data_IF_907931728178
#
_entry.id   IF_907931728178
#
_cell.length_a   1.000
_cell.length_b   1.000
_cell.length_c   1.000
_cell.angle_alpha   90.00
_cell.angle_beta   90.00
_cell.angle_gamma   90.00
#
_symmetry.space_group_name_H-M   'P 1'
#
loop_
_entity.id
_entity.type
_entity.pdbx_description
1 polymer ?
#
# COMPACT_ATOMS: atom_id res chain seq x y z
N UNK A 1 8.43 -8.09 -130.28
CA UNK A 1 7.02 -8.33 -128.91
C UNK A 1 8.01 -8.04 -127.92
N UNK A 2 7.93 -6.83 -127.04
CA UNK A 2 8.76 -6.82 -125.92
C UNK A 2 8.51 -7.82 -124.47
N UNK A 3 9.14 -8.99 -124.33
CA UNK A 3 8.26 -10.10 -123.29
C UNK A 3 8.53 -9.81 -122.38
N UNK A 4 8.96 -8.55 -121.46
CA UNK A 4 9.58 -8.25 -120.24
C UNK A 4 8.46 -7.79 -119.09
N UNK A 5 8.15 -7.62 -118.63
CA UNK A 5 7.25 -7.19 -117.82
C UNK A 5 7.96 -5.91 -116.28
N UNK A 6 9.47 -6.18 -116.30
CA UNK A 6 10.34 -5.08 -115.58
C UNK A 6 10.51 -4.16 -115.93
N UNK A 7 10.31 -3.00 -115.42
CA UNK A 7 10.25 -1.58 -115.30
C UNK A 7 11.47 -1.22 -114.36
N UNK A 8 12.00 -1.83 -113.38
CA UNK A 8 12.67 -1.10 -112.54
C UNK A 8 13.88 -2.16 -111.95
N UNK A 9 14.97 -1.82 -111.67
CA UNK A 9 15.83 -2.95 -110.90
C UNK A 9 16.87 -2.08 -109.99
N UNK A 10 17.32 -2.83 -109.22
CA UNK A 10 18.03 -1.93 -107.80
C UNK A 10 18.91 -2.97 -107.58
N UNK A 11 19.86 -1.94 -107.25
CA UNK A 11 21.55 -2.41 -107.47
C UNK A 11 21.93 -2.07 -105.87
N UNK A 12 22.84 -3.12 -105.33
CA UNK A 12 23.64 -2.56 -103.85
C UNK A 12 24.85 -1.38 -104.23
N UNK A 13 24.71 -0.10 -103.64
CA UNK A 13 26.62 0.16 -103.69
C UNK A 13 27.34 -0.81 -103.13
N UNK A 14 28.58 -0.81 -103.96
CA UNK A 14 29.78 -2.14 -103.25
C UNK A 14 30.86 -0.56 -103.50
N UNK A 15 31.42 0.79 -103.34
CA UNK A 15 32.68 1.40 -103.60
C UNK A 15 32.99 1.28 -104.53
N UNK A 16 32.96 0.39 -105.67
CA UNK A 16 33.24 0.04 -106.74
C UNK A 16 32.59 0.38 -108.31
N UNK A 17 31.15 -0.58 -108.17
CA UNK A 17 30.71 -0.39 -109.74
C UNK A 17 30.18 1.08 -110.07
N UNK A 18 30.18 1.39 -111.13
CA UNK A 18 29.45 2.64 -111.36
C UNK A 18 28.78 2.05 -112.85
N UNK A 19 28.44 0.88 -113.18
CA UNK A 19 27.94 0.84 -114.53
C UNK A 19 26.70 -0.12 -113.51
N UNK A 20 25.20 -0.29 -114.56
CA UNK A 20 24.12 -0.61 -113.70
C UNK A 20 23.21 -0.83 -114.74
N UNK A 21 22.84 -2.19 -115.06
CA UNK A 21 22.59 -2.81 -116.24
C UNK A 21 21.16 -2.30 -116.34
N UNK A 22 20.31 -2.08 -117.78
CA UNK A 22 18.80 -1.81 -117.68
C UNK A 22 18.68 -2.83 -117.85
N UNK A 23 17.71 -3.68 -117.12
CA UNK A 23 17.36 -5.02 -117.80
C UNK A 23 15.71 -5.21 -118.36
N UNK A 24 15.47 -3.52 -118.87
CA UNK A 24 13.97 -3.27 -119.25
C UNK A 24 14.30 -2.73 -120.79
N UNK A 25 13.52 -2.73 -121.64
CA UNK A 25 13.16 -2.02 -122.78
C UNK A 25 12.77 -0.56 -122.72
N UNK A 26 13.29 0.41 -123.39
CA UNK A 26 12.85 2.36 -123.45
C UNK A 26 12.71 2.40 -125.04
N UNK A 27 12.45 2.82 -124.90
CA UNK A 27 12.40 3.91 -126.45
C UNK A 27 13.47 4.90 -126.93
N UNK A 28 13.46 5.85 -125.41
CA UNK A 28 14.47 6.78 -125.68
C UNK A 28 15.13 6.99 -124.25
N UNK A 29 16.45 6.94 -124.15
CA UNK A 29 17.27 7.43 -122.97
C UNK A 29 16.53 8.43 -122.13
N UNK A 30 15.73 8.93 -122.35
CA UNK A 30 15.30 10.38 -121.48
C UNK A 30 14.26 9.32 -120.64
N UNK A 31 13.95 8.69 -121.15
CA UNK A 31 12.99 7.74 -120.40
C UNK A 31 13.67 6.99 -119.06
N UNK A 32 14.87 7.03 -118.94
CA UNK A 32 15.81 6.14 -117.77
C UNK A 32 15.84 7.39 -116.99
N UNK A 33 15.18 6.74 -115.71
CA UNK A 33 15.32 7.42 -114.46
C UNK A 33 16.38 6.74 -113.13
N UNK A 34 17.07 7.57 -112.44
CA UNK A 34 17.94 7.14 -111.29
C UNK A 34 17.37 7.69 -110.07
N UNK A 35 17.50 6.83 -109.26
CA UNK A 35 17.11 7.07 -107.58
C UNK A 35 18.58 6.58 -106.84
N UNK A 36 19.12 7.29 -105.78
CA UNK A 36 19.91 7.11 -105.02
C UNK A 36 19.08 6.69 -103.59
N UNK A 37 19.16 5.43 -103.04
CA UNK A 37 18.30 5.30 -101.84
C UNK A 37 19.40 5.30 -100.78
N UNK A 38 19.42 5.94 -99.71
CA UNK A 38 20.20 6.25 -98.79
C UNK A 38 19.67 5.09 -97.22
N UNK A 39 19.93 4.53 -96.42
CA UNK A 39 19.15 4.53 -95.44
C UNK A 39 20.00 4.60 -93.82
N UNK A 40 19.26 5.67 -93.03
CA UNK A 40 19.82 5.55 -92.25
C UNK A 40 18.82 5.49 -90.54
N UNK A 41 19.12 4.91 -89.80
CA UNK A 41 18.64 3.71 -88.96
C UNK A 41 17.12 3.28 -88.87
N UNK A 42 17.28 2.94 -89.96
CA UNK A 42 16.10 1.37 -90.57
C UNK A 42 14.77 2.24 -91.39
N UNK A 43 15.45 3.85 -91.56
CA UNK A 43 14.84 4.58 -92.97
C UNK A 43 15.16 5.06 -94.15
N UNK A 44 14.37 4.50 -94.94
CA UNK A 44 14.97 4.98 -96.52
C UNK A 44 14.56 5.78 -96.82
N UNK A 45 15.95 7.17 -97.44
CA UNK A 45 15.43 8.26 -98.11
C UNK A 45 16.04 8.16 -99.47
N UNK A 46 14.96 8.26 -100.25
CA UNK A 46 15.08 8.58 -101.72
C UNK A 46 15.46 9.92 -102.09
N UNK A 47 16.50 9.51 -103.29
CA UNK A 47 16.64 11.06 -104.01
C UNK A 47 16.80 10.60 -105.44
N UNK A 48 15.96 11.44 -106.26
CA UNK A 48 15.69 11.55 -107.95
C UNK A 48 17.60 11.98 -108.20
N UNK A 49 17.71 11.24 -108.92
CA UNK A 49 19.45 12.06 -109.60
C UNK A 49 18.85 12.58 -111.22
N UNK A 50 19.78 13.64 -110.90
CA UNK A 50 19.90 14.31 -112.15
C UNK A 50 19.89 13.86 -113.30
N UNK A 51 19.69 13.89 -114.17
CA UNK A 51 20.32 13.09 -115.44
C UNK A 51 20.95 13.89 -116.27
N UNK A 52 22.01 14.85 -115.74
CA UNK A 52 23.29 15.54 -116.00
C UNK A 52 24.34 14.40 -115.21
N UNK A 53 24.06 13.99 -113.80
CA UNK A 53 24.75 13.30 -112.89
C UNK A 53 24.92 11.77 -113.50
N UNK A 54 24.34 11.46 -114.44
CA UNK A 54 24.53 9.89 -115.25
C UNK A 54 24.71 9.91 -116.45
N UNK A 55 24.88 9.10 -117.29
CA UNK A 55 24.99 8.87 -118.38
C UNK A 55 24.54 7.29 -118.94
N UNK A 56 23.57 7.37 -120.13
CA UNK A 56 23.27 6.21 -120.99
C UNK A 56 23.93 5.38 -121.92
N UNK A 57 24.59 4.22 -121.47
CA UNK A 57 25.64 3.34 -122.31
C UNK A 57 24.57 2.07 -123.39
N UNK A 58 24.33 2.85 -124.51
CA UNK A 58 23.32 1.79 -125.79
C UNK A 58 23.89 1.17 -125.98
N UNK A 59 24.99 0.46 -126.29
CA UNK A 59 25.53 -0.64 -126.64
C UNK A 59 25.62 -1.54 -125.66
N UNK A 60 25.84 -1.10 -124.03
CA UNK A 60 25.88 -2.39 -123.24
C UNK A 60 24.73 -2.55 -122.48
N UNK A 61 23.57 -1.24 -122.78
CA UNK A 61 22.57 -1.46 -122.01
C UNK A 61 22.90 -1.17 -120.34
N UNK A 62 23.25 0.34 -120.28
CA UNK A 62 23.86 0.11 -118.97
C UNK A 62 23.36 1.55 -118.64
N UNK A 63 23.48 1.89 -117.24
CA UNK A 63 23.51 3.46 -116.91
C UNK A 63 24.75 3.95 -115.79
N UNK A 64 25.97 4.82 -116.18
CA UNK A 64 26.86 4.83 -115.49
C UNK A 64 26.48 6.35 -115.02
N UNK A 65 26.88 5.53 -113.38
CA UNK A 65 26.43 6.79 -112.43
C UNK A 65 27.30 6.35 -111.50
N UNK A 66 28.04 7.41 -110.41
CA UNK A 66 28.19 8.48 -110.93
C UNK A 66 28.92 9.10 -112.27
N UNK A 67 28.44 9.97 -113.52
CA UNK A 67 28.99 10.20 -114.64
C UNK A 67 30.64 11.07 -114.55
N UNK A 68 30.65 11.75 -113.29
CA UNK A 68 31.79 12.26 -113.22
C UNK A 68 32.92 11.35 -112.56
N UNK A 69 34.05 10.96 -113.11
CA UNK A 69 34.92 10.35 -112.17
C UNK A 69 35.54 10.93 -111.22
N UNK A 70 35.49 11.55 -111.11
CA UNK A 70 35.77 13.03 -109.72
C UNK A 70 34.99 12.59 -108.67
N UNK A 71 33.76 12.23 -108.80
CA UNK A 71 33.35 11.81 -107.58
C UNK A 71 32.78 10.10 -106.99
N UNK A 72 33.31 9.73 -105.48
CA UNK A 72 33.53 8.51 -105.40
C UNK A 72 32.17 7.44 -105.85
N UNK A 73 32.55 6.34 -106.25
CA UNK A 73 31.62 5.31 -107.11
C UNK A 73 30.95 5.02 -105.60
N UNK A 74 28.82 4.83 -105.87
CA UNK A 74 27.99 4.60 -104.72
C UNK A 74 28.56 3.52 -103.60
N UNK A 75 28.56 4.54 -102.80
CA UNK A 75 29.08 3.70 -101.07
C UNK A 75 28.28 2.18 -100.82
N UNK A 76 29.05 1.38 -100.11
CA UNK A 76 28.38 0.44 -99.82
C UNK A 76 27.05 0.63 -98.45
N UNK A 77 26.15 0.33 -98.75
CA UNK A 77 25.01 0.28 -98.00
C UNK A 77 24.14 1.31 -98.75
N UNK A 78 24.16 1.97 -99.29
CA UNK A 78 22.97 2.62 -100.76
C UNK A 78 23.04 2.38 -101.39
N UNK A 79 21.94 2.11 -101.99
CA UNK A 79 21.29 1.70 -103.30
C UNK A 79 20.78 2.41 -104.69
N UNK A 80 21.28 2.20 -105.83
CA UNK A 80 20.64 2.38 -106.95
C UNK A 80 19.76 1.90 -107.44
N UNK A 81 18.71 2.82 -108.15
CA UNK A 81 17.36 2.07 -108.34
C UNK A 81 17.38 2.73 -109.74
N UNK A 82 17.80 1.96 -111.44
CA UNK A 82 17.76 2.26 -112.67
C UNK A 82 15.78 1.84 -112.78
N UNK A 83 14.92 3.01 -113.39
CA UNK A 83 13.75 3.01 -113.29
C UNK A 83 13.60 3.36 -114.83
N UNK A 84 12.39 2.87 -115.54
CA UNK A 84 11.29 3.52 -116.50
C UNK A 84 10.49 4.52 -116.04
N UNK A 85 10.52 5.47 -116.67
CA UNK A 85 9.13 6.66 -116.67
C UNK A 85 9.19 7.51 -118.13
N UNK A 86 8.58 6.28 -118.76
CA UNK A 86 7.46 6.72 -120.11
C UNK A 86 7.03 8.35 -120.03
N UNK A 87 7.16 8.87 -120.61
CA UNK A 87 6.40 10.20 -120.88
C UNK A 87 4.90 9.86 -121.35
N UNK A 88 3.77 10.44 -120.61
CA UNK A 88 1.95 10.21 -120.74
C UNK A 88 1.56 11.15 -121.83
N UNK A 89 2.60 12.06 -122.95
CA UNK A 89 1.47 12.40 -123.56
C UNK A 89 1.65 12.01 -125.09
N UNK A 90 0.64 11.80 -125.42
CA UNK A 90 0.68 11.54 -126.96
C UNK A 90 1.22 12.52 -127.93
N UNK A 91 2.61 11.41 -128.82
CA UNK A 91 2.92 12.39 -129.60
C UNK A 91 2.50 12.15 -131.47
N UNK A 92 2.17 11.06 -131.39
CA UNK A 92 1.69 10.89 -133.16
C UNK A 92 0.47 11.38 -133.07
N UNK A 93 0.15 11.97 -134.05
CA UNK A 93 -1.55 12.29 -134.99
C UNK A 93 -1.40 11.83 -136.01
N UNK A 94 -2.20 10.98 -136.62
CA UNK A 94 -2.68 10.86 -138.07
C UNK A 94 -3.81 11.53 -138.78
N UNK A 95 -3.47 12.08 -139.88
CA UNK A 95 -4.37 12.58 -140.22
C UNK A 95 -5.12 11.93 -141.24
N UNK A 96 -6.61 12.19 -141.94
CA UNK A 96 -7.57 11.70 -142.56
C UNK A 96 -6.66 11.74 -143.90
N UNK A 97 -6.25 10.42 -144.77
CA UNK A 97 -6.04 9.99 -145.96
C UNK A 97 -4.30 10.52 -146.07
N UNK A 98 -4.15 10.45 -145.06
CA UNK A 98 -2.28 10.82 -144.79
C UNK A 98 -1.93 9.35 -145.28
N UNK A 99 -0.19 9.19 -145.32
CA UNK A 99 0.37 8.31 -145.38
C UNK A 99 0.64 7.44 -143.53
N UNK A 100 -0.01 5.90 -144.22
CA UNK A 100 0.01 5.00 -142.64
C UNK A 100 1.66 4.51 -143.12
N UNK A 101 2.53 5.05 -141.55
CA UNK A 101 3.50 4.75 -141.10
C UNK A 101 3.55 3.75 -140.12
N UNK A 102 3.41 2.20 -140.47
CA UNK A 102 3.37 1.01 -139.44
C UNK A 102 4.00 1.16 -138.40
N UNK A 103 5.79 1.65 -138.46
CA UNK A 103 6.27 2.05 -137.68
C UNK A 103 5.83 2.77 -136.59
N UNK A 104 5.22 4.14 -137.15
CA UNK A 104 4.86 4.95 -136.27
C UNK A 104 3.36 4.64 -135.06
N UNK A 105 2.99 3.23 -135.17
CA UNK A 105 1.85 2.95 -135.11
C UNK A 105 2.43 1.85 -133.77
N UNK A 106 3.19 0.81 -134.53
CA UNK A 106 4.16 -0.02 -133.52
C UNK A 106 4.77 1.03 -132.03
N UNK A 107 5.34 1.93 -132.62
CA UNK A 107 6.37 2.83 -131.71
C UNK A 107 4.95 2.97 -130.61
N UNK A 108 3.85 3.82 -131.06
CA UNK A 108 2.44 4.29 -130.21
C UNK A 108 2.29 3.23 -129.15
N UNK A 109 2.32 2.10 -129.97
CA UNK A 109 1.41 0.75 -129.06
C UNK A 109 2.50 0.21 -127.94
N UNK A 110 3.72 0.29 -128.46
CA UNK A 110 4.77 0.04 -127.42
C UNK A 110 4.98 0.91 -126.09
N UNK A 111 4.62 2.36 -126.44
CA UNK A 111 4.97 2.80 -125.51
C UNK A 111 3.62 3.36 -124.73
N UNK A 112 2.14 2.41 -124.83
CA UNK A 112 1.26 2.54 -124.09
C UNK A 112 1.71 1.48 -123.49
N UNK A 113 2.06 0.19 -123.87
CA UNK A 113 2.20 -1.06 -122.99
C UNK A 113 3.77 -0.83 -122.24
N UNK A 114 4.49 0.16 -122.10
CA UNK A 114 5.27 0.39 -121.18
C UNK A 114 4.68 1.48 -120.08
N UNK A 115 3.86 2.32 -120.25
CA UNK A 115 2.82 2.72 -119.35
C UNK A 115 2.25 1.91 -118.47
N UNK A 116 1.84 1.49 -119.28
CA UNK A 116 0.74 -0.13 -118.53
C UNK A 116 1.10 -0.64 -117.65
N UNK A 117 3.47 -1.31 -118.03
CA UNK A 117 3.75 -1.80 -116.90
C UNK A 117 4.19 -1.07 -116.00
N UNK A 118 4.56 0.12 -116.26
CA UNK A 118 4.71 1.01 -115.10
C UNK A 118 3.93 1.41 -113.97
N UNK A 119 2.86 1.38 -114.74
CA UNK A 119 1.53 2.21 -113.56
C UNK A 119 1.20 1.02 -112.74
N UNK A 120 0.96 -0.29 -113.40
CA UNK A 120 1.07 -1.58 -112.67
C UNK A 120 2.12 -1.85 -111.67
N UNK A 121 3.14 -1.59 -111.99
CA UNK A 121 4.43 -1.09 -110.56
C UNK A 121 3.94 -0.52 -109.57
N UNK A 122 3.58 0.84 -109.89
CA UNK A 122 2.84 1.97 -109.05
C UNK A 122 1.89 1.85 -108.40
N UNK A 123 0.57 0.94 -109.23
CA UNK A 123 -0.05 0.50 -108.18
C UNK A 123 0.03 -0.97 -107.29
N UNK A 124 1.24 -1.37 -107.54
CA UNK A 124 1.59 -2.70 -106.87
C UNK A 124 2.20 -1.95 -105.77
N UNK A 125 2.08 -0.56 -105.07
CA UNK A 125 3.44 0.07 -104.27
C UNK A 125 2.53 0.63 -103.73
N UNK A 126 1.13 0.78 -104.15
CA UNK A 126 0.15 2.26 -103.66
C UNK A 126 -0.92 1.12 -101.99
N UNK A 127 -1.14 2.13 -101.49
CA UNK A 127 -1.68 2.03 -100.20
C UNK A 127 -3.72 1.63 -100.89
N UNK A 128 -3.94 0.69 -100.99
CA UNK A 128 -5.20 0.32 -101.38
C UNK A 128 -6.30 0.44 -100.77
N UNK A 129 -7.70 1.01 -100.81
CA UNK A 129 -9.02 0.89 -100.25
C UNK A 129 -10.18 -0.24 -101.14
N UNK A 130 -10.64 -0.45 -100.44
CA UNK A 130 -11.89 -0.77 -101.20
C UNK A 130 -12.39 -0.38 -102.38
N UNK A 131 -13.08 -0.63 -103.55
CA UNK A 131 -13.41 -0.19 -104.40
C UNK A 131 -14.44 1.01 -104.40
N UNK A 132 -15.49 0.44 -103.22
CA UNK A 132 -16.58 1.41 -103.10
C UNK A 132 -16.67 2.15 -101.87
N UNK A 133 -15.41 1.76 -101.27
CA UNK A 133 -14.81 3.08 -100.02
C UNK A 133 -15.06 4.70 -100.02
N UNK A 134 -16.20 5.11 -99.30
CA UNK A 134 -15.73 6.70 -99.67
C UNK A 134 -14.87 7.48 -98.68
N UNK A 135 -13.73 6.35 -98.33
CA UNK A 135 -12.94 7.17 -97.63
C UNK A 135 -11.09 6.59 -98.58
N UNK A 136 -10.60 7.97 -98.86
CA UNK A 136 -9.54 8.26 -99.42
C UNK A 136 -7.94 6.94 -98.90
N UNK A 137 -7.08 6.52 -99.63
CA UNK A 137 -6.07 6.13 -98.86
C UNK A 137 -5.15 6.83 -97.72
N UNK A 138 -5.34 7.97 -98.20
CA UNK A 138 -4.85 9.11 -97.27
C UNK A 138 -5.41 9.12 -95.76
N UNK A 139 -6.68 9.83 -95.91
CA UNK A 139 -7.60 9.37 -94.84
C UNK A 139 -7.24 8.22 -93.58
N UNK A 140 -7.39 7.17 -94.47
CA UNK A 140 -7.07 5.63 -93.84
C UNK A 140 -5.54 5.62 -93.34
N UNK A 141 -4.37 6.47 -93.53
CA UNK A 141 -3.32 6.35 -93.37
C UNK A 141 -3.13 7.10 -91.89
N UNK A 142 -3.99 8.25 -92.03
CA UNK A 142 -3.75 9.57 -90.99
C UNK A 142 -4.87 8.93 -90.12
N UNK A 143 -5.71 8.01 -90.15
CA UNK A 143 -6.71 7.25 -89.25
C UNK A 143 -6.22 6.31 -88.49
N UNK A 144 -5.03 5.34 -88.91
CA UNK A 144 -4.56 4.61 -88.54
C UNK A 144 -3.17 5.39 -87.65
N UNK A 145 -2.08 5.91 -87.91
CA UNK A 145 -1.07 6.84 -87.56
C UNK A 145 -2.04 8.00 -86.30
N UNK A 146 -3.46 8.13 -86.21
CA UNK A 146 -3.95 8.54 -85.01
C UNK A 146 -4.30 7.49 -84.15
N UNK A 147 -4.80 6.67 -84.52
CA UNK A 147 -4.89 4.74 -83.38
C UNK A 147 -3.95 4.81 -83.27
N UNK A 148 -2.72 4.81 -83.36
CA UNK A 148 -1.21 4.22 -83.03
C UNK A 148 -0.78 5.14 -81.91
N UNK A 149 -1.14 6.65 -82.33
CA UNK A 149 -0.93 7.54 -81.33
C UNK A 149 -1.82 7.55 -79.80
N UNK A 150 -3.25 6.74 -79.64
CA UNK A 150 -3.93 6.89 -79.33
C UNK A 150 -3.94 5.53 -78.39
N UNK A 151 -3.06 4.41 -78.75
CA UNK A 151 -2.51 3.13 -78.47
C UNK A 151 -1.45 3.60 -77.83
N UNK A 152 -0.32 4.87 -77.91
CA UNK A 152 0.51 4.48 -77.15
C UNK A 152 0.58 4.91 -75.91
N UNK A 153 -0.76 6.66 -75.93
CA UNK A 153 -1.15 7.59 -74.86
C UNK A 153 -2.02 5.92 -74.20
N UNK A 154 -3.10 5.36 -74.53
CA UNK A 154 -3.30 4.26 -73.95
C UNK A 154 -2.57 3.51 -72.78
N UNK A 155 -1.27 2.92 -72.91
CA UNK A 155 -0.44 2.27 -72.69
C UNK A 155 0.19 2.72 -71.48
N UNK A 156 0.82 4.32 -72.05
CA UNK A 156 1.01 5.28 -71.11
C UNK A 156 0.54 5.26 -70.00
N UNK A 157 -0.78 5.63 -70.33
CA UNK A 157 -1.90 6.15 -68.42
C UNK A 157 -2.33 4.73 -67.96
N UNK A 158 -1.96 3.58 -68.49
CA UNK A 158 -2.17 2.25 -68.36
C UNK A 158 -0.92 1.97 -67.09
N UNK A 159 -0.03 2.00 -67.23
CA UNK A 159 1.34 1.91 -67.00
C UNK A 159 1.53 3.23 -65.43
N UNK A 160 0.99 4.08 -65.72
CA UNK A 160 0.36 5.56 -64.40
C UNK A 160 -0.38 4.91 -63.54
N UNK A 161 -1.65 4.06 -64.09
CA UNK A 161 -2.72 3.83 -63.15
C UNK A 161 -1.75 2.14 -62.79
N UNK A 162 -1.52 1.54 -63.08
CA UNK A 162 -0.09 0.20 -62.03
C UNK A 162 0.55 0.92 -60.58
N UNK A 163 0.99 2.26 -61.32
CA UNK A 163 1.84 3.24 -59.95
C UNK A 163 0.87 3.41 -59.17
N UNK A 164 0.32 4.02 -59.67
CA UNK A 164 -1.04 4.62 -58.61
C UNK A 164 -2.02 3.22 -57.55
N UNK A 165 -1.95 2.65 -58.41
CA UNK A 165 -2.34 1.31 -57.30
C UNK A 165 -1.55 0.45 -56.52
N UNK A 166 0.01 0.66 -56.96
CA UNK A 166 0.78 0.56 -56.14
C UNK A 166 1.48 1.33 -55.02
N UNK A 167 1.32 2.22 -55.15
CA UNK A 167 1.56 3.58 -54.05
C UNK A 167 0.53 2.96 -52.98
N UNK A 168 -1.32 2.72 -53.13
CA UNK A 168 -2.38 2.98 -52.75
C UNK A 168 -2.42 1.97 -51.61
N UNK A 169 -1.77 0.61 -52.31
CA UNK A 169 -1.65 -0.58 -51.63
C UNK A 169 -0.66 -0.39 -50.52
N UNK A 170 0.64 0.60 -50.46
CA UNK A 170 1.31 0.72 -49.60
C UNK A 170 1.04 1.86 -48.87
N UNK A 171 0.09 2.65 -48.94
CA UNK A 171 -0.71 3.22 -48.15
C UNK A 171 -1.25 2.78 -46.90
N UNK A 172 -2.61 1.54 -47.69
CA UNK A 172 -3.04 0.73 -46.90
C UNK A 172 -2.47 0.02 -46.41
N UNK A 173 -1.25 -0.88 -46.51
CA UNK A 173 -0.53 -1.19 -45.52
C UNK A 173 0.37 -0.53 -44.23
N UNK A 174 0.40 0.52 -44.43
CA UNK A 174 1.13 1.41 -43.23
C UNK A 174 -0.08 2.00 -42.98
N UNK A 175 -1.49 2.02 -43.26
CA UNK A 175 -2.33 2.58 -42.51
C UNK A 175 -2.98 1.21 -41.31
N UNK A 176 -2.50 -0.26 -42.25
CA UNK A 176 -2.98 -1.55 -41.11
C UNK A 176 -1.78 -1.59 -40.12
N UNK A 177 -0.63 -1.21 -40.40
CA UNK A 177 0.92 -1.14 -38.97
C UNK A 177 -0.17 0.11 -37.99
N UNK A 178 -0.32 1.07 -38.59
CA UNK A 178 -0.44 2.34 -37.55
C UNK A 178 -1.63 1.58 -36.78
N UNK A 179 -2.71 1.14 -37.20
CA UNK A 179 -4.22 0.64 -36.36
C UNK A 179 -3.64 -0.59 -35.72
N UNK A 180 -2.69 -1.60 -35.96
CA UNK A 180 -2.12 -2.32 -35.15
C UNK A 180 -1.22 -1.67 -34.19
N UNK A 181 -0.31 -1.21 -33.95
CA UNK A 181 0.48 0.16 -33.18
C UNK A 181 -0.78 0.05 -32.19
N UNK A 182 -1.49 1.49 -32.81
CA UNK A 182 -2.83 1.70 -31.72
C UNK A 182 -3.35 0.70 -31.13
N UNK A 183 -3.60 -0.62 -31.06
CA UNK A 183 -4.08 -1.36 -30.48
C UNK A 183 -3.20 -2.10 -29.40
N UNK A 184 -1.80 -1.95 -29.30
CA UNK A 184 -1.32 -2.27 -28.89
C UNK A 184 -0.58 -1.49 -27.36
N UNK A 185 -1.01 -0.34 -27.80
CA UNK A 185 -1.07 1.05 -27.04
C UNK A 185 -2.29 1.02 -25.98
N UNK A 186 -3.16 0.88 -26.44
CA UNK A 186 -4.81 1.33 -25.55
C UNK A 186 -4.18 -0.77 -24.95
N UNK A 187 -3.63 -1.45 -25.04
CA UNK A 187 -3.95 -3.14 -24.70
C UNK A 187 -3.06 -2.21 -23.44
N UNK A 188 -1.69 -1.55 -23.69
CA UNK A 188 -0.93 -1.23 -22.58
C UNK A 188 -1.32 -0.74 -21.45
N UNK A 189 -2.32 0.63 -22.07
CA UNK A 189 -2.90 1.57 -21.69
C UNK A 189 -3.88 0.99 -20.24
N UNK A 190 -4.60 -0.50 -20.72
CA UNK A 190 -5.72 -1.08 -19.91
C UNK A 190 -4.72 -1.78 -18.81
N UNK A 191 -4.14 -2.17 -19.31
CA UNK A 191 -2.91 -2.49 -17.97
C UNK A 191 -2.79 -1.67 -16.68
N UNK A 192 -2.11 -0.62 -17.27
CA UNK A 192 -1.98 0.32 -16.47
C UNK A 192 -2.83 1.01 -15.61
N UNK A 193 -4.07 1.08 -16.04
CA UNK A 193 -5.02 1.50 -15.23
C UNK A 193 -5.43 0.57 -14.67
N UNK A 194 -5.22 -0.77 -14.60
CA UNK A 194 -5.66 -1.78 -14.15
C UNK A 194 -4.42 -2.49 -12.56
N UNK A 195 -3.35 -1.46 -12.80
CA UNK A 195 -2.05 -1.37 -11.75
C UNK A 195 -2.53 -0.53 -11.03
N UNK A 196 -2.82 0.51 -11.52
CA UNK A 196 -3.31 2.33 -10.63
C UNK A 196 -4.24 1.97 -9.64
N UNK A 197 -5.73 0.75 -10.08
CA UNK A 197 -6.35 0.53 -9.41
C UNK A 197 -6.24 0.01 -8.20
N UNK A 198 -5.08 -0.97 -8.69
CA UNK A 198 -4.63 -2.38 -7.61
C UNK A 198 -3.67 -1.30 -6.13
N UNK A 199 -2.91 -0.29 -6.56
CA UNK A 199 -2.20 0.42 -6.14
C UNK A 199 -3.49 1.38 -5.41
N UNK A 200 -4.29 1.86 -6.03
CA UNK A 200 -5.10 2.52 -5.05
C UNK A 200 -6.49 2.11 -4.14
N UNK A 201 -6.54 0.78 -4.50
CA UNK A 201 -7.08 -0.15 -3.41
C UNK A 201 -5.75 -0.23 -2.36
N UNK A 202 -5.16 -0.91 -1.85
CA UNK A 202 -4.00 -0.91 -1.56
C UNK A 202 -3.36 0.48 -0.37
N UNK A 203 -3.43 1.28 -0.82
CA UNK A 203 -3.56 2.90 -0.27
C UNK A 203 -4.60 2.96 0.89
N UNK A 204 -6.07 2.17 0.01
CA UNK A 204 -6.61 2.65 0.92
C UNK A 204 -6.78 1.84 2.21
N UNK A 205 -6.80 0.23 1.81
CA UNK A 205 -6.75 -0.43 3.12
C UNK A 205 -5.17 -0.19 3.50
N UNK A 206 -4.54 0.70 3.62
CA UNK A 206 -3.26 1.15 4.84
C UNK A 206 -3.82 2.24 5.24
N UNK A 207 -4.61 3.06 4.79
CA UNK A 207 -5.21 4.65 5.21
C UNK A 207 -6.52 3.57 6.43
N UNK A 208 -6.94 3.08 6.13
CA UNK A 208 -8.09 2.22 6.91
C UNK A 208 -7.46 1.68 8.36
N UNK A 209 -5.82 0.55 8.40
CA UNK A 209 -5.44 0.03 8.92
C UNK A 209 -4.52 1.21 9.85
N UNK A 210 -4.50 2.44 9.63
CA UNK A 210 -3.76 3.66 10.20
C UNK A 210 -5.12 4.45 11.14
N UNK A 211 -5.99 4.18 10.55
CA UNK A 211 -7.21 4.53 11.44
C UNK A 211 -7.43 3.85 12.51
N UNK A 212 -7.36 2.69 12.21
CA UNK A 212 -7.98 1.67 13.61
C UNK A 212 -6.48 1.85 14.84
N UNK A 213 -5.25 2.05 14.30
CA UNK A 213 -4.01 1.77 15.38
C UNK A 213 -4.30 3.47 15.22
N UNK A 214 -4.77 4.41 15.12
CA UNK A 214 -5.19 5.91 15.94
C UNK A 214 -6.84 5.78 16.88
N UNK A 215 -7.35 5.17 16.28
CA UNK A 215 -8.57 4.51 17.22
C UNK A 215 -7.79 3.62 18.66
N UNK A 216 -7.32 2.50 18.33
CA UNK A 216 -6.49 1.70 19.62
C UNK A 216 -5.44 3.03 20.52
N UNK A 217 -4.38 3.27 19.98
CA UNK A 217 -4.01 4.56 21.01
C UNK A 217 -4.69 5.42 21.37
N UNK A 218 -5.91 5.98 21.04
CA UNK A 218 -6.66 6.77 22.04
C UNK A 218 -7.32 6.39 22.75
N UNK A 219 -8.06 4.85 22.85
CA UNK A 219 -8.03 3.98 23.93
C UNK A 219 -7.43 3.68 24.53
N UNK A 220 -6.28 3.56 24.85
CA UNK A 220 -4.88 3.28 25.41
C UNK A 220 -4.61 4.34 26.05
N UNK A 221 -4.49 5.99 25.60
CA UNK A 221 -4.38 7.28 26.44
C UNK A 221 -5.27 7.04 27.05
N UNK A 222 -6.84 7.18 26.78
CA UNK A 222 -7.95 7.00 28.43
C UNK A 222 -7.34 6.15 29.02
N UNK A 223 -7.27 4.64 28.81
CA UNK A 223 -7.01 3.63 29.91
C UNK A 223 -5.09 4.55 31.16
N UNK A 224 -4.67 5.15 30.79
CA UNK A 224 -3.38 5.44 30.73
C UNK A 224 -3.93 6.12 31.89
N UNK A 225 -4.79 7.53 31.52
CA UNK A 225 -5.60 8.76 32.20
C UNK A 225 -6.39 7.93 33.19
N UNK A 226 -6.52 6.93 33.06
CA UNK A 226 -7.67 6.50 34.31
C UNK A 226 -6.57 6.08 35.13
N UNK A 227 -5.36 4.85 35.14
CA UNK A 227 -4.81 4.48 35.80
C UNK A 227 -3.86 5.47 36.61
N UNK A 228 -3.47 6.83 36.17
CA UNK A 228 -2.93 7.85 36.46
C UNK A 228 -4.26 8.52 37.71
N UNK A 229 -5.11 8.91 37.46
CA UNK A 229 -6.00 9.42 38.34
C UNK A 229 -6.38 8.39 39.69
N UNK A 230 -6.03 7.18 38.78
CA UNK A 230 -6.34 5.79 40.68
C UNK A 230 -5.51 6.16 41.32
N UNK A 231 -4.26 6.15 40.61
CA UNK A 231 -2.71 6.36 41.47
C UNK A 231 -3.05 7.65 42.49
N UNK A 232 -3.42 8.45 42.11
CA UNK A 232 -3.52 9.98 42.56
C UNK A 232 -4.76 9.93 44.13
N UNK A 233 -6.06 9.03 43.73
CA UNK A 233 -6.71 8.62 44.47
C UNK A 233 -6.18 7.88 46.17
N UNK A 234 -5.49 6.84 44.81
CA UNK A 234 -4.32 5.93 46.07
C UNK A 234 -3.46 6.40 46.74
N UNK A 235 -2.62 7.93 46.44
CA UNK A 235 -1.79 8.17 47.13
C UNK A 235 -2.26 9.43 48.04
N UNK A 236 -3.71 10.42 48.10
CA UNK A 236 -4.41 11.09 48.79
C UNK A 236 -4.92 10.29 50.14
N UNK A 237 -5.70 8.78 49.35
CA UNK A 237 -5.93 7.86 50.83
C UNK A 237 -4.56 7.31 51.94
N UNK A 238 -3.18 7.55 51.09
CA UNK A 238 -1.82 7.53 51.69
C UNK A 238 -1.78 8.34 53.29
N UNK A 239 -1.62 9.85 52.29
CA UNK A 239 -1.40 10.70 53.16
C UNK A 239 -2.54 10.87 54.47
N UNK A 240 -3.74 10.20 54.09
CA UNK A 240 -5.05 10.49 55.26
C UNK A 240 -4.67 9.25 56.81
N UNK A 241 -4.06 7.86 56.14
CA UNK A 241 -4.01 7.13 56.56
C UNK A 241 -2.68 7.79 57.17
N UNK A 242 -1.88 7.99 57.04
CA UNK A 242 -0.32 9.05 57.27
C UNK A 242 -0.54 9.85 58.60
N UNK A 243 -1.50 10.51 58.09
CA UNK A 243 -2.31 11.83 59.17
C UNK A 243 -2.84 10.96 60.61
N UNK A 244 -3.96 9.97 60.58
CA UNK A 244 -4.18 9.43 61.30
C UNK A 244 -3.04 9.03 62.19
N UNK A 245 -2.46 8.10 61.41
CA UNK A 245 -1.28 7.49 62.37
C UNK A 245 -0.19 8.74 63.49
N UNK A 246 0.06 9.78 62.64
CA UNK A 246 0.09 10.80 62.91
C UNK A 246 -0.21 11.44 64.45
N UNK A 247 -1.98 11.46 63.94
CA UNK A 247 -3.27 11.86 65.39
C UNK A 247 -2.85 10.21 66.54
N UNK A 248 -2.80 9.26 66.20
CA UNK A 248 -2.65 7.98 67.41
C UNK A 248 -1.36 8.13 67.68
N UNK A 249 -0.28 8.53 67.48
CA UNK A 249 0.90 8.32 68.14
C UNK A 249 0.97 9.93 68.76
N UNK A 250 0.58 10.80 68.15
CA UNK A 250 0.38 11.64 69.77
C UNK A 250 -0.31 11.49 70.89
N UNK A 251 -1.60 11.12 70.20
CA UNK A 251 -2.07 10.38 71.44
C UNK A 251 -1.90 9.80 72.63
N UNK A 252 -0.84 8.46 72.48
CA UNK A 252 -0.55 7.38 73.00
C UNK A 252 1.03 8.57 73.71
N UNK A 253 1.39 9.32 73.08
CA UNK A 253 2.58 9.97 73.81
C UNK A 253 1.67 10.99 74.69
N UNK A 254 1.07 11.21 74.72
CA UNK A 254 0.00 12.35 76.03
C UNK A 254 -0.24 11.30 76.62
N UNK A 255 -1.25 10.12 76.75
CA UNK A 255 -1.45 9.19 77.60
C UNK A 255 -0.28 8.53 78.56
N UNK A 256 0.86 8.32 77.70
CA UNK A 256 2.13 7.84 78.21
C UNK A 256 2.69 8.96 79.30
N UNK A 257 2.42 9.84 79.24
CA UNK A 257 3.19 11.38 80.26
C UNK A 257 1.87 11.43 81.31
N UNK A 258 0.45 11.06 80.13
CA UNK A 258 -0.20 10.87 81.87
C UNK A 258 0.22 9.99 82.70
N UNK A 259 0.53 8.79 82.24
CA UNK A 259 0.79 7.87 83.25
C UNK A 259 1.74 8.15 84.54
N UNK A 260 3.01 8.62 83.44
CA UNK A 260 3.83 8.94 84.00
C UNK A 260 3.65 9.87 85.53
N UNK A 261 2.86 11.41 85.19
CA UNK A 261 2.22 12.03 86.12
C UNK A 261 1.38 11.73 87.31
N UNK A 262 0.45 10.58 86.89
CA UNK A 262 -0.40 9.55 87.86
C UNK A 262 0.90 8.80 88.51
N UNK A 263 2.15 7.87 87.99
CA UNK A 263 2.53 7.17 88.68
C UNK A 263 3.57 8.16 90.01
N UNK A 264 3.75 9.67 90.01
CA UNK A 264 4.52 10.34 90.71
C UNK A 264 3.41 11.06 92.07
N UNK A 265 2.22 11.17 91.06
CA UNK A 265 1.13 11.30 92.36
C UNK A 265 0.68 10.44 93.15
N UNK A 266 0.71 8.85 92.59
CA UNK A 266 0.58 7.76 93.78
C UNK A 266 1.77 7.60 94.75
N UNK A 267 3.13 7.48 93.88
CA UNK A 267 4.21 7.57 95.35
C UNK A 267 3.96 8.81 96.35
N UNK A 268 3.27 9.73 96.06
CA UNK A 268 2.87 11.01 97.00
C UNK A 268 2.19 10.24 97.73
N UNK A 269 0.99 10.18 97.38
CA UNK A 269 0.03 9.64 98.59
C UNK A 269 0.53 8.06 99.39
N UNK A 270 0.76 7.54 98.82
CA UNK A 270 1.72 6.24 99.72
C UNK A 270 2.24 7.24 100.52
N UNK A 271 2.99 7.51 100.34
CA UNK A 271 4.26 8.39 101.26
C UNK A 271 3.00 9.32 102.32
N UNK A 272 2.04 9.95 101.68
CA UNK A 272 1.32 10.78 102.77
C UNK A 272 0.56 9.88 103.79
N UNK A 273 -0.16 8.38 103.53
CA UNK A 273 -1.01 7.44 104.12
C UNK A 273 -0.05 6.58 104.51
N UNK A 274 1.07 6.35 104.79
CA UNK A 274 2.11 5.33 105.55
C UNK A 274 2.87 6.40 106.66
N UNK A 275 2.89 7.77 106.21
CA UNK A 275 4.17 8.62 107.11
C UNK A 275 5.35 8.65 106.68
N UNK A 276 5.84 8.10 105.12
CA UNK A 276 6.86 7.85 105.37
C UNK A 276 7.99 9.32 104.69
N UNK A 277 9.10 9.05 104.83
CA UNK A 277 10.12 10.42 104.25
C UNK A 277 9.56 10.71 102.73
N UNK A 278 8.68 11.82 102.60
CA UNK A 278 8.92 12.24 101.88
C UNK A 278 10.38 13.42 100.62
N UNK A 279 10.34 13.29 99.65
CA UNK A 279 11.48 13.37 99.43
C UNK A 279 11.60 15.44 98.82
N UNK A 280 12.35 15.90 99.19
CA UNK A 280 11.79 17.65 98.87
C UNK A 280 11.01 18.06 99.72
N UNK A 281 10.43 17.66 100.86
CA UNK A 281 9.48 17.75 101.58
C UNK A 281 9.64 18.48 102.91
N UNK A 282 9.33 19.94 103.43
CA UNK A 282 9.67 20.26 105.20
C UNK A 282 8.94 19.69 105.85
N UNK A 283 9.54 19.09 107.19
CA UNK A 283 9.17 18.97 107.99
C UNK A 283 9.54 19.99 108.91
N UNK A 284 9.13 20.11 109.98
CA UNK A 284 9.10 20.68 111.38
C UNK A 284 9.38 19.94 112.38
N UNK A 285 10.30 20.79 113.54
CA UNK A 285 10.57 20.11 114.34
C UNK A 285 9.76 19.13 115.26
N UNK A 286 9.81 18.18 115.51
CA UNK A 286 9.12 16.94 116.21
C UNK A 286 7.90 16.04 115.37
N UNK A 287 8.18 16.59 114.14
CA UNK A 287 7.44 15.83 112.98
C UNK A 287 7.79 14.15 112.71
N UNK A 288 7.57 13.41 112.29
CA UNK A 288 7.98 12.12 112.71
C UNK A 288 7.72 11.62 111.29
N UNK A 289 8.40 10.59 110.72
CA UNK A 289 9.06 10.14 109.47
C UNK A 289 8.96 8.74 109.29
N UNK A 290 8.53 7.59 108.63
CA UNK A 290 9.20 6.44 108.50
C UNK A 290 9.96 6.47 107.11
N UNK A 291 10.99 5.23 107.48
CA UNK A 291 11.70 5.08 106.33
C UNK A 291 12.03 3.59 106.55
N UNK A 292 12.09 3.22 104.67
CA UNK A 292 12.40 1.56 104.41
C UNK A 292 13.44 0.93 105.00
N UNK A 293 14.50 1.59 104.92
CA UNK A 293 15.81 1.63 105.65
C UNK A 293 16.44 1.04 107.36
N UNK A 294 14.40 1.82 107.78
CA UNK A 294 14.00 1.37 109.46
C UNK A 294 13.94 0.04 109.75
N UNK A 295 13.63 -0.70 111.22
CA UNK A 295 14.09 -1.52 111.55
C UNK A 295 12.10 -1.35 111.92
N UNK A 296 10.98 -2.21 111.56
CA UNK A 296 10.00 -2.23 111.78
C UNK A 296 9.41 -2.01 113.70
N UNK A 297 8.74 -0.77 113.88
CA UNK A 297 8.29 0.23 115.33
C UNK A 297 9.65 0.75 115.65
N UNK A 298 10.56 1.33 114.40
CA UNK A 298 11.58 2.88 114.47
C UNK A 298 11.09 4.01 113.62
N UNK A 299 10.85 5.15 113.83
CA UNK A 299 10.70 6.35 112.81
C UNK A 299 11.77 7.32 112.85
N UNK A 300 11.80 8.33 112.26
CA UNK A 300 12.35 9.66 112.50
C UNK A 300 12.13 10.62 112.51
N UNK A 301 12.67 11.21 113.95
CA UNK A 301 12.14 12.54 114.48
C UNK A 301 12.82 13.48 114.30
N UNK A 302 11.74 14.69 113.48
CA UNK A 302 12.80 15.70 113.10
C UNK A 302 13.23 16.45 114.27
N UNK A 303 14.57 16.64 114.56
CA UNK A 303 15.08 17.46 115.72
C UNK A 303 15.41 18.93 115.27
N UNK A 304 15.60 19.05 113.33
CA UNK A 304 15.60 20.39 113.59
C UNK A 304 14.67 20.61 112.19
N UNK A 305 13.47 21.32 112.47
CA UNK A 305 13.26 21.75 111.22
C UNK A 305 13.91 22.33 109.33
N UNK A 306 13.63 21.56 108.80
CA UNK A 306 14.65 21.83 107.39
C UNK A 306 13.61 21.16 106.08
N UNK A 307 14.39 21.31 104.96
CA UNK A 307 13.87 20.83 103.44
C UNK A 307 14.32 19.22 103.70
N UNK A 308 13.75 17.97 103.42
CA UNK A 308 14.66 16.62 102.80
C UNK A 308 15.27 16.95 101.24
N UNK A 309 15.97 16.04 101.39
CA UNK A 309 17.21 15.82 99.96
C UNK A 309 16.32 15.28 98.84
N UNK A 310 16.03 15.87 97.77
CA UNK A 310 15.45 15.21 96.75
C UNK A 310 15.82 14.19 96.37
N UNK A 311 16.71 13.98 96.24
CA UNK A 311 17.32 12.22 96.41
C UNK A 311 16.57 11.43 97.41
N UNK A 312 16.53 10.20 97.44
CA UNK A 312 16.66 9.27 98.29
C UNK A 312 17.61 9.37 99.38
N UNK A 313 17.09 9.51 100.49
CA UNK A 313 17.79 9.09 101.78
C UNK A 313 18.33 7.58 102.28
N UNK A 314 19.76 7.24 102.48
CA UNK A 314 20.04 5.74 102.37
C UNK A 314 20.79 5.75 104.09
N UNK A 315 19.82 5.00 105.10
CA UNK A 315 20.21 4.92 106.36
C UNK A 315 20.84 3.45 106.71
N UNK A 316 21.84 3.17 106.24
CA UNK A 316 22.79 1.95 106.50
C UNK A 316 23.37 1.21 108.02
N UNK A 317 23.08 2.02 109.07
CA UNK A 317 23.15 1.14 110.14
C UNK A 317 22.84 1.72 110.89
N UNK A 318 21.12 1.22 111.03
CA UNK A 318 20.40 2.46 112.18
C UNK A 318 20.21 2.17 113.59
N UNK A 319 20.77 2.96 114.50
CA UNK A 319 20.31 2.95 115.81
C UNK A 319 19.37 3.82 117.04
N UNK A 320 18.96 3.28 117.64
CA UNK A 320 17.95 4.14 119.00
C UNK A 320 18.88 5.49 118.99
N UNK A 321 18.55 6.48 119.23
CA UNK A 321 19.45 7.87 119.74
C UNK A 321 20.42 8.32 118.78
N UNK A 322 20.53 7.26 117.41
CA UNK A 322 21.48 8.17 116.39
C UNK A 322 20.79 9.18 115.58
N UNK A 323 21.89 10.11 114.96
CA UNK A 323 21.11 11.12 113.94
C UNK A 323 21.56 11.22 113.04
N UNK A 324 20.46 11.48 111.90
CA UNK A 324 20.94 10.89 110.25
C UNK A 324 20.06 12.94 110.14
N UNK A 325 21.39 13.21 109.04
CA UNK A 325 20.96 14.21 108.36
C UNK A 325 20.45 14.19 107.04
N UNK A 326 19.39 14.66 106.29
CA UNK A 326 18.37 14.57 104.96
C UNK A 326 18.37 16.11 104.22
N UNK A 327 19.07 16.35 103.64
CA UNK A 327 18.94 17.61 103.00
C UNK A 327 19.18 18.78 104.20
N UNK A 328 18.28 19.35 104.84
CA UNK A 328 18.91 20.63 105.93
C UNK A 328 17.86 19.98 106.79
N UNK A 329 17.08 19.12 106.90
CA UNK A 329 16.45 18.37 108.27
C UNK A 329 17.84 17.47 109.15
N UNK A 330 17.61 17.59 110.17
CA UNK A 330 18.09 16.49 110.92
C UNK A 330 16.95 15.54 111.94
N UNK A 331 17.36 14.16 111.49
CA UNK A 331 16.51 13.59 111.87
C UNK A 331 17.37 12.77 113.26
N UNK A 332 16.52 12.36 114.25
CA UNK A 332 17.03 11.72 115.64
C UNK A 332 16.22 10.10 115.26
N UNK A 333 16.52 9.12 114.71
CA UNK A 333 16.25 7.61 115.09
C UNK A 333 15.26 7.36 116.11
N UNK A 334 14.17 7.20 116.10
CA UNK A 334 13.17 6.97 117.73
C UNK A 334 12.98 5.24 117.38
N UNK A 335 12.68 4.47 118.68
CA UNK A 335 11.89 3.31 118.66
C UNK A 335 10.62 3.57 119.35
N UNK A 336 9.13 3.04 118.63
CA UNK A 336 8.47 3.08 119.87
C UNK A 336 8.35 2.82 120.96
N UNK A 337 7.68 3.41 122.02
CA UNK A 337 7.90 2.59 122.98
C UNK A 337 7.01 1.92 123.59
N UNK A 338 7.29 0.77 124.05
CA UNK A 338 6.16 -0.47 124.88
C UNK A 338 5.09 0.09 125.45
N UNK A 339 3.68 -0.71 125.19
CA UNK A 339 2.42 -0.18 125.52
C UNK A 339 2.51 0.07 126.92
N UNK A 340 3.48 0.24 127.76
CA UNK A 340 3.27 0.86 129.00
C UNK A 340 2.89 2.80 129.24
N UNK A 341 3.50 3.08 128.35
CA UNK A 341 3.26 4.61 128.34
C UNK A 341 1.99 5.30 127.10
N UNK A 342 0.74 4.29 126.88
CA UNK A 342 -0.37 4.54 126.40
C UNK A 342 -1.25 5.37 127.23
N UNK A 343 -1.75 6.54 127.14
CA UNK A 343 -2.97 6.94 128.27
C UNK A 343 -4.19 6.34 128.23
N UNK A 344 -4.97 5.70 128.93
CA UNK A 344 -6.19 5.19 128.82
C UNK A 344 -6.95 5.72 126.98
N UNK A 345 -7.92 4.64 126.76
CA UNK A 345 -8.45 4.81 124.80
C UNK A 345 -9.62 6.11 125.44
N UNK A 346 -9.70 6.93 124.39
CA UNK A 346 -10.08 8.23 124.21
C UNK A 346 -11.55 7.54 123.52
N UNK A 347 -12.74 7.53 124.01
CA UNK A 347 -13.76 7.23 122.59
C UNK A 347 -13.77 7.84 121.76
N UNK A 348 -13.84 6.71 120.64
CA UNK A 348 -14.00 7.47 119.28
C UNK A 348 -15.18 7.16 118.44
N UNK A 349 -16.51 6.59 119.56
CA UNK A 349 -17.92 6.57 118.92
C UNK A 349 -18.15 7.93 118.64
N UNK A 350 -18.50 7.75 117.22
CA UNK A 350 -18.91 8.95 116.21
C UNK A 350 -17.82 9.93 115.24
N UNK A 351 -16.46 9.28 115.02
CA UNK A 351 -15.70 9.65 114.38
C UNK A 351 -14.87 9.36 113.22
N UNK A 352 -15.54 8.20 112.91
CA UNK A 352 -15.02 7.44 111.25
C UNK A 352 -16.39 7.46 110.49
N UNK A 353 -16.45 8.88 110.11
CA UNK A 353 -17.33 8.39 108.36
C UNK A 353 -16.68 7.87 107.30
N UNK A 354 -16.46 6.95 107.09
CA UNK A 354 -15.61 6.15 105.79
C UNK A 354 -16.93 6.14 104.60
N UNK A 355 -16.89 7.33 103.57
CA UNK A 355 -17.99 7.76 102.69
C UNK A 355 -17.17 6.26 101.61
N UNK A 356 -18.14 5.39 101.68
CA UNK A 356 -18.31 4.35 100.82
C UNK A 356 -18.99 4.06 98.84
N UNK A 357 -18.72 5.27 98.64
CA UNK A 357 -19.71 5.64 98.21
C UNK A 357 -18.38 5.86 96.46
N UNK A 358 -17.44 6.29 96.64
CA UNK A 358 -16.69 6.39 96.05
C UNK A 358 -15.93 5.92 94.95
N UNK A 359 -15.96 4.21 95.42
CA UNK A 359 -15.94 2.96 94.49
C UNK A 359 -16.82 2.28 93.16
N UNK A 360 -17.46 2.78 92.54
CA UNK A 360 -18.82 2.10 91.73
C UNK A 360 -18.51 2.52 90.61
N UNK A 361 -18.32 4.14 90.26
CA UNK A 361 -18.86 4.37 88.90
C UNK A 361 -17.98 4.33 87.71
N UNK A 362 -17.15 3.98 87.69
CA UNK A 362 -15.62 4.18 86.21
C UNK A 362 -14.93 2.29 85.92
N UNK A 363 -15.78 1.59 86.42
CA UNK A 363 -15.34 0.74 85.99
C UNK A 363 -16.05 -0.27 84.46
N UNK A 364 -16.86 -0.36 85.04
CA UNK A 364 -17.99 -1.17 84.09
C UNK A 364 -18.35 -1.01 82.63
N UNK A 365 -17.82 0.56 82.24
CA UNK A 365 -18.36 1.21 80.69
C UNK A 365 -17.58 0.90 79.93
N UNK A 366 -16.28 0.29 80.23
CA UNK A 366 -14.76 0.28 79.28
C UNK A 366 -15.04 -1.27 78.44
N UNK A 367 -15.77 -2.02 78.67
CA UNK A 367 -15.46 -3.53 78.72
C UNK A 367 -16.32 -4.16 77.55
N UNK A 368 -17.28 -3.12 77.23
CA UNK A 368 -18.10 -4.05 75.85
C UNK A 368 -18.24 -2.80 74.53
N UNK A 369 -17.13 -2.28 74.30
CA UNK A 369 -16.75 -1.22 73.28
C UNK A 369 -15.65 -2.15 72.42
N UNK A 370 -15.05 -3.22 72.75
CA UNK A 370 -13.67 -3.70 71.97
C UNK A 370 -13.64 -5.51 71.94
N UNK A 371 -15.17 -6.09 72.12
CA UNK A 371 -14.71 -6.91 71.09
C UNK A 371 -14.14 -7.74 69.89
N UNK A 372 -12.85 -8.66 69.84
CA UNK A 372 -12.39 -8.66 68.36
C UNK A 372 -13.14 -9.69 67.46
N UNK A 373 -13.40 -9.10 66.53
CA UNK A 373 -14.14 -10.32 65.61
C UNK A 373 -13.48 -11.71 65.70
N UNK A 374 -14.28 -12.77 66.22
CA UNK A 374 -13.94 -13.63 66.57
C UNK A 374 -15.01 -14.74 65.31
N UNK A 375 -14.82 -16.05 64.86
CA UNK A 375 -14.71 -17.23 63.50
C UNK A 375 -15.92 -17.43 64.77
N UNK A 376 -17.90 -17.68 63.93
CA UNK A 376 -19.09 -18.28 64.91
C UNK A 376 -19.48 -19.77 64.04
N UNK A 377 -18.91 -19.86 62.74
CA UNK A 377 -19.05 -21.19 62.17
C UNK A 377 -18.18 -21.29 61.12
N UNK A 378 -17.52 -22.48 60.21
CA UNK A 378 -16.12 -22.57 59.54
C UNK A 378 -16.58 -23.97 58.97
N UNK A 379 -16.45 -24.27 57.73
CA UNK A 379 -16.53 -25.68 56.99
C UNK A 379 -15.34 -25.70 55.61
N UNK A 380 -14.87 -26.50 55.55
CA UNK A 380 -14.20 -27.38 54.42
C UNK A 380 -14.39 -28.58 53.58
N UNK A 381 -14.35 -28.86 52.53
CA UNK A 381 -14.54 -29.84 52.21
C UNK A 381 -12.89 -30.18 51.56
N UNK A 382 -12.33 -31.25 51.90
CA UNK A 382 -10.92 -31.28 51.35
C UNK A 382 -11.17 -32.16 49.43
N UNK A 383 -12.35 -32.81 49.24
CA UNK A 383 -12.63 -33.45 48.20
C UNK A 383 -13.06 -32.35 46.69
N UNK A 384 -13.70 -31.74 47.42
CA UNK A 384 -14.48 -30.47 46.17
C UNK A 384 -13.27 -29.27 46.31
N UNK A 385 -12.92 -29.08 47.33
CA UNK A 385 -12.13 -27.57 47.62
C UNK A 385 -13.03 -26.33 47.97
N UNK A 386 -14.35 -26.39 48.31
CA UNK A 386 -15.05 -25.55 49.14
C UNK A 386 -15.25 -25.08 50.47
N UNK A 387 -15.40 -24.13 50.34
CA UNK A 387 -15.32 -23.37 51.82
C UNK A 387 -15.97 -22.61 52.46
N UNK A 388 -16.64 -22.27 53.64
CA UNK A 388 -16.98 -21.22 54.15
C UNK A 388 -16.41 -20.27 55.52
N UNK A 389 -17.12 -19.48 56.13
CA UNK A 389 -15.97 -18.81 57.32
C UNK A 389 -17.20 -17.77 57.47
N UNK A 390 -17.93 -17.99 58.97
CA UNK A 390 -19.04 -16.41 59.30
C UNK A 390 -18.80 -16.22 60.52
N UNK A 391 -18.43 -15.20 60.96
CA UNK A 391 -17.61 -14.15 61.54
C UNK A 391 -18.97 -13.86 62.80
N UNK A 392 -18.72 -13.84 63.83
CA UNK A 392 -19.38 -12.85 65.00
C UNK A 392 -20.65 -11.62 64.76
N UNK A 393 -19.94 -10.35 63.83
CA UNK A 393 -20.24 -9.71 63.38
C UNK A 393 -21.26 -10.06 61.95
N UNK A 394 -21.87 -11.12 61.53
CA UNK A 394 -22.36 -12.00 60.55
C UNK A 394 -22.04 -11.75 59.27
N UNK A 395 -20.24 -11.30 59.07
CA UNK A 395 -19.77 -11.23 57.67
C UNK A 395 -19.60 -12.65 57.41
N UNK A 396 -19.29 -13.32 56.14
CA UNK A 396 -19.42 -14.53 55.21
C UNK A 396 -18.28 -14.14 54.13
N UNK A 397 -17.36 -15.03 54.25
CA UNK A 397 -16.31 -15.26 53.26
C UNK A 397 -16.82 -17.25 52.85
N UNK A 398 -16.65 -17.26 51.44
CA UNK A 398 -16.97 -18.34 51.36
C UNK A 398 -15.91 -18.62 49.54
N UNK A 399 -15.40 -19.98 49.14
CA UNK A 399 -15.11 -20.00 47.89
C UNK A 399 -15.29 -21.63 47.81
N UNK A 400 -14.19 -21.81 46.71
CA UNK A 400 -14.32 -23.32 46.20
C UNK A 400 -13.36 -23.69 44.40
N UNK A 401 -13.58 -24.65 44.61
CA UNK A 401 -12.58 -24.94 42.85
C UNK A 401 -13.57 -25.14 41.93
N UNK A 402 -13.17 -24.64 40.78
CA UNK A 402 -13.77 -24.78 39.60
C UNK A 402 -13.17 -25.66 38.52
N UNK A 403 -13.83 -27.25 38.29
CA UNK A 403 -13.33 -28.40 38.32
C UNK A 403 -14.42 -28.55 36.30
N UNK A 404 -13.39 -28.62 35.09
CA UNK A 404 -14.42 -28.86 34.28
C UNK A 404 -15.38 -29.94 33.75
N UNK A 405 -16.58 -29.59 33.86
CA UNK A 405 -17.79 -30.32 33.68
C UNK A 405 -18.15 -29.93 32.41
N UNK A 406 -17.41 -30.83 31.38
CA UNK A 406 -18.32 -31.22 29.53
C UNK A 406 -18.44 -29.37 29.28
N UNK A 407 -17.83 -28.19 29.56
CA UNK A 407 -17.96 -26.73 28.49
C UNK A 407 -17.17 -26.62 27.52
N UNK A 408 -17.63 -26.32 26.24
CA UNK A 408 -17.12 -26.09 25.19
C UNK A 408 -15.97 -24.62 26.03
N UNK A 409 -15.35 -24.08 25.39
CA UNK A 409 -14.88 -22.83 26.06
C UNK A 409 -15.43 -21.78 25.84
N UNK A 410 -15.48 -20.62 27.20
CA UNK A 410 -16.37 -19.22 27.18
C UNK A 410 -18.14 -19.85 27.09
N UNK A 411 -18.19 -20.80 27.65
CA UNK A 411 -19.49 -20.90 28.58
C UNK A 411 -19.89 -20.14 29.85
N UNK A 412 -21.02 -20.21 30.13
CA UNK A 412 -21.60 -19.13 31.41
C UNK A 412 -21.54 -20.71 32.60
N UNK A 413 -20.94 -20.70 33.63
CA UNK A 413 -21.06 -20.87 34.57
C UNK A 413 -22.36 -20.47 36.04
N UNK A 414 -22.88 -20.99 36.65
CA UNK A 414 -23.09 -20.59 37.34
C UNK A 414 -23.01 -21.48 38.91
N UNK A 415 -22.57 -20.68 39.73
CA UNK A 415 -21.97 -21.65 41.62
C UNK A 415 -22.86 -20.88 42.32
N UNK A 416 -23.59 -22.29 42.74
CA UNK A 416 -23.84 -21.75 44.11
C UNK A 416 -23.14 -21.59 45.68
N UNK A 417 -23.71 -20.42 46.27
CA UNK A 417 -23.07 -20.45 47.65
C UNK A 417 -23.14 -21.22 48.77
N UNK A 418 -22.32 -21.66 49.43
CA UNK A 418 -22.38 -22.25 50.67
C UNK A 418 -23.51 -21.51 51.79
N UNK A 419 -22.98 -20.42 52.04
CA UNK A 419 -23.73 -19.79 52.73
C UNK A 419 -25.02 -18.20 51.92
N UNK A 420 -25.91 -18.52 52.45
CA UNK A 420 -26.43 -17.74 51.56
C UNK A 420 -25.88 -15.92 52.06
N UNK A 421 -26.14 -15.25 51.30
CA UNK A 421 -25.91 -13.67 51.76
C UNK A 421 -26.91 -12.58 51.80
N UNK A 422 -26.94 -11.83 52.44
CA UNK A 422 -28.41 -11.02 53.07
C UNK A 422 -28.73 -10.13 51.59
N UNK A 423 -28.02 -9.43 50.69
CA UNK A 423 -28.70 -8.92 49.62
C UNK A 423 -27.71 -9.35 48.04
N UNK A 424 -27.40 -8.76 47.00
CA UNK A 424 -26.70 -8.89 46.10
C UNK A 424 -25.13 -8.01 45.99
N UNK A 425 -25.26 -7.48 47.55
CA UNK A 425 -24.06 -6.31 47.34
C UNK A 425 -22.46 -7.06 47.80
N UNK A 426 -22.43 -7.72 47.42
CA UNK A 426 -21.20 -8.59 47.91
C UNK A 426 -20.13 -8.75 47.04
N UNK A 427 -18.98 -8.99 46.91
CA UNK A 427 -17.40 -9.18 46.44
C UNK A 427 -17.70 -10.73 45.66
N UNK A 428 -17.40 -10.63 44.63
CA UNK A 428 -17.12 -12.29 43.69
C UNK A 428 -15.63 -12.26 42.95
N UNK A 429 -14.92 -12.72 43.43
CA UNK A 429 -13.57 -13.27 42.81
C UNK A 429 -13.66 -14.77 41.55
N UNK A 430 -13.27 -14.39 40.53
CA UNK A 430 -12.74 -15.67 40.08
C UNK A 430 -11.87 -16.04 39.44
N UNK A 431 -10.75 -16.95 39.30
CA UNK A 431 -9.77 -17.03 38.71
C UNK A 431 -9.64 -18.81 38.03
N UNK A 432 -9.70 -18.34 36.76
CA UNK A 432 -9.05 -19.52 35.76
C UNK A 432 -7.75 -20.37 36.47
N UNK A 433 -7.68 -21.19 35.57
CA UNK A 433 -6.19 -22.37 35.20
C UNK A 433 -5.19 -21.57 35.23
N UNK A 434 -3.53 -21.56 36.68
CA UNK A 434 -2.40 -21.30 35.97
C UNK A 434 -2.06 -21.58 35.36
N UNK A 435 -1.23 -21.28 33.86
CA UNK A 435 -0.53 -21.10 33.01
C UNK A 435 -1.69 -21.17 31.54
N UNK A 436 -2.60 -20.40 31.76
CA UNK A 436 -2.68 -19.88 30.29
C UNK A 436 -2.26 -18.51 29.58
N UNK A 437 -2.21 -18.41 28.02
CA UNK A 437 -2.06 -17.12 27.26
C UNK A 437 -2.46 -16.08 27.20
N UNK A 438 -3.74 -16.02 27.77
CA UNK A 438 -4.88 -15.10 27.59
C UNK A 438 -5.20 -14.90 29.39
N UNK A 439 -5.95 -13.76 29.62
CA UNK A 439 -5.92 -13.32 30.96
C UNK A 439 -7.51 -14.39 31.54
N UNK A 440 -7.19 -15.25 32.75
CA UNK A 440 -7.97 -15.95 32.96
C UNK A 440 -9.12 -15.59 33.82
N UNK A 441 -9.43 -14.15 34.19
CA UNK A 441 -10.45 -13.25 34.52
C UNK A 441 -11.71 -13.38 34.00
N UNK A 442 -12.62 -14.41 34.58
CA UNK A 442 -14.20 -14.24 34.60
C UNK A 442 -14.62 -13.11 34.85
N UNK A 443 -15.73 -13.11 33.69
CA UNK A 443 -16.56 -11.46 34.10
C UNK A 443 -17.78 -12.23 34.91
N UNK A 444 -18.22 -11.86 35.89
CA UNK A 444 -19.59 -11.67 36.52
C UNK A 444 -20.77 -11.15 36.22
N UNK A 445 -21.91 -12.51 35.53
CA UNK A 445 -22.65 -11.24 35.15
C UNK A 445 -23.57 -11.26 35.76
N UNK A 446 -24.51 -11.82 36.91
CA UNK A 446 -25.66 -11.82 37.52
C UNK A 446 -25.05 -12.34 38.93
N UNK A 447 -25.46 -12.34 40.12
CA UNK A 447 -25.67 -12.28 41.42
C UNK A 447 -27.03 -12.23 42.05
N UNK A 448 -27.39 -12.98 43.07
CA UNK A 448 -28.25 -13.07 43.52
C UNK A 448 -28.14 -13.49 45.24
N UNK A 449 -28.96 -13.84 46.12
CA UNK A 449 -28.20 -13.93 47.92
C UNK A 449 -27.73 -15.68 47.97
N UNK A 450 -28.47 -16.53 46.40
CA UNK A 450 -27.70 -18.29 47.10
C UNK A 450 -26.82 -18.25 46.20
N UNK A 451 -26.64 -17.60 44.38
CA UNK A 451 -25.87 -18.33 43.33
C UNK A 451 -25.26 -16.50 42.51
N UNK A 452 -24.65 -17.05 41.89
CA UNK A 452 -23.46 -15.89 41.13
C UNK A 452 -23.63 -16.54 39.68
N UNK A 453 -23.34 -15.79 38.25
CA UNK A 453 -23.35 -16.78 37.37
C UNK A 453 -21.90 -15.84 36.92
N UNK A 454 -21.10 -16.14 35.94
CA UNK A 454 -19.56 -15.96 35.71
C UNK A 454 -19.90 -16.39 33.73
N UNK A 455 -19.16 -15.79 33.38
CA UNK A 455 -18.65 -16.21 31.79
C UNK A 455 -17.41 -16.23 31.81
N UNK A 456 -16.90 -16.51 30.60
CA UNK A 456 -15.07 -16.28 30.13
C UNK A 456 -14.03 -16.80 31.15
N UNK A 457 -14.58 -17.62 31.94
CA UNK A 457 -13.52 -18.57 32.52
C UNK A 457 -12.92 -19.61 31.74
N UNK A 458 -11.42 -19.79 31.86
CA UNK A 458 -10.89 -21.04 30.87
C UNK A 458 -10.26 -22.12 32.41
N UNK A 459 -10.89 -23.04 32.09
CA UNK A 459 -10.22 -24.20 32.90
C UNK A 459 -9.83 -25.39 32.40
N UNK A 460 -8.44 -25.78 32.79
CA UNK A 460 -7.19 -26.81 31.79
C UNK A 460 -8.54 -28.06 32.97
N UNK A 461 -7.95 -29.23 32.04
CA UNK A 461 -8.07 -30.36 32.44
C UNK A 461 -7.04 -30.78 34.03
N UNK A 462 -7.22 -31.20 34.66
CA UNK A 462 -6.24 -31.55 35.96
C UNK A 462 -5.79 -30.34 36.00
N UNK A 463 -6.16 -29.04 36.32
CA UNK A 463 -5.95 -28.02 37.11
C UNK A 463 -7.02 -26.82 37.48
N UNK A 464 -7.60 -27.31 38.39
CA UNK A 464 -8.90 -26.77 38.25
C UNK A 464 -8.69 -25.06 39.02
N UNK A 465 -9.84 -24.52 38.25
CA UNK A 465 -9.64 -22.57 38.74
C UNK A 465 -10.68 -22.82 40.19
N UNK A 466 -10.34 -21.74 41.27
CA UNK A 466 -10.88 -20.89 41.96
C UNK A 466 -11.75 -19.67 41.77
N UNK A 467 -13.03 -19.96 43.12
CA UNK A 467 -13.71 -18.64 43.22
C UNK A 467 -13.91 -18.78 44.80
N UNK A 468 -14.10 -17.19 44.50
CA UNK A 468 -14.14 -16.85 46.52
C UNK A 468 -15.23 -14.93 46.14
N UNK A 469 -16.05 -15.38 47.24
CA UNK A 469 -16.89 -14.48 47.86
C UNK A 469 -17.09 -13.96 49.03
N UNK A 470 -17.59 -12.44 49.68
CA UNK A 470 -17.27 -11.93 50.50
C UNK A 470 -18.47 -10.73 51.08
N UNK A 471 -19.07 -10.73 51.81
CA UNK A 471 -20.82 -10.43 51.97
C UNK A 471 -21.07 -10.22 53.29
N UNK A 472 -22.33 -10.13 53.60
CA UNK A 472 -22.91 -10.51 55.19
C UNK A 472 -23.77 -10.90 54.89
N UNK A 473 -24.05 -12.12 55.67
CA UNK A 473 -24.54 -13.24 55.81
C UNK A 473 -25.97 -13.11 55.87
N UNK A 474 -27.14 -14.06 55.06
CA UNK A 474 -28.36 -13.53 55.50
C UNK A 474 -28.44 -14.05 56.90
N UNK A 475 -29.07 -13.30 58.02
CA UNK A 475 -29.43 -13.65 58.63
C UNK A 475 -30.82 -14.75 59.22
N UNK A 476 -30.24 -16.01 59.59
CA UNK A 476 -30.64 -16.75 59.68
C UNK A 476 -31.87 -16.45 60.91
N UNK A 477 -33.33 -16.34 61.08
CA UNK A 477 -33.91 -16.38 62.08
C UNK A 477 -33.94 -17.80 62.35
N UNK A 478 -33.22 -17.33 64.45
CA UNK A 478 -33.27 -18.16 64.97
C UNK A 478 -33.78 -19.93 65.06
#
# INVERSE_FOLDING_TARGET
>A
MRNSTVVKAIYNGNDVTRRWSIPFEYIKTEEIGVILTTTILGNDSEEVVSTDDYTIDTDTNEVVYPSDLSEPPVETGKKVTVYRTTDLLQKTDFTNQGAVWPEAIEDSLDKLHQIVQEHTEEIGRAFKTNKSSSVSPEQYAEALIAASDAAVTAASNAAISETNAGNSATSASNSATAAHNSELAAASSETNASLSATAAGNSATAAHNSELAAASSETNAGLSATAAHNSELAAASSETNAGNSATAAGNYATAAHNSEVAAEAAEGRISDRWGLRKKSTTYAADDMAYHVDLPTGWYLECTTTGKTSASDLVITSPSVGGTVTDGTVEWTIRAVASTADIPAPVDISGKANVDLDNLTATGEQKIQALSPRYLTDSYYDATTGDWYRVYSDGWVEQGGKLYPATLGNYTTVTITLLKALNDTNYTCLLIGSANVTTAPTGNVKSKTTTTFSANNIHVLQGNPGCWMVCGMGAQGGN
#
